data_IF_279788343941
#
_entry.id   IF_279788343941
#
_cell.length_a   1.000
_cell.length_b   1.000
_cell.length_c   1.000
_cell.angle_alpha   90.00
_cell.angle_beta   90.00
_cell.angle_gamma   90.00
#
_symmetry.space_group_name_H-M   'P 1'
#
loop_
_entity.id
_entity.type
_entity.pdbx_description
1 polymer ?
#
# COMPACT_ATOMS: atom_id res chain seq x y z
N UNK A 1 -28.71 -9.20 6.24
CA UNK A 1 -29.46 -10.55 6.02
C UNK A 1 -29.48 -11.42 4.82
N UNK A 2 -29.19 -11.13 3.61
CA UNK A 2 -29.43 -11.88 2.61
C UNK A 2 -27.55 -12.06 2.21
N UNK A 3 -26.51 -11.28 2.37
CA UNK A 3 -25.34 -11.58 2.43
C UNK A 3 -24.93 -12.89 3.48
N UNK A 4 -25.61 -12.95 4.70
CA UNK A 4 -25.21 -13.60 5.90
C UNK A 4 -26.10 -14.89 5.43
N UNK A 5 -27.02 -14.93 4.70
CA UNK A 5 -27.99 -15.97 3.95
C UNK A 5 -26.92 -17.02 3.08
N UNK A 6 -26.13 -15.96 2.21
CA UNK A 6 -25.67 -16.52 0.70
C UNK A 6 -24.34 -16.57 1.33
N UNK A 7 -23.71 -16.18 2.48
CA UNK A 7 -22.44 -16.59 2.85
C UNK A 7 -22.60 -18.11 3.97
N UNK A 8 -23.69 -18.01 4.48
CA UNK A 8 -24.02 -19.03 5.33
C UNK A 8 -24.19 -20.73 4.35
N UNK A 9 -25.14 -20.30 3.17
CA UNK A 9 -25.52 -21.43 2.59
C UNK A 9 -24.40 -21.83 1.62
N UNK A 10 -23.34 -20.88 1.24
CA UNK A 10 -22.11 -21.30 0.52
C UNK A 10 -21.02 -22.41 1.41
N UNK A 11 -21.02 -21.89 2.79
CA UNK A 11 -20.66 -22.63 3.62
C UNK A 11 -20.82 -24.21 3.47
N UNK A 12 -22.13 -24.26 3.64
CA UNK A 12 -22.95 -25.62 4.08
C UNK A 12 -23.30 -26.68 2.76
N UNK A 13 -23.08 -26.18 1.43
CA UNK A 13 -23.10 -26.68 0.27
C UNK A 13 -21.84 -26.93 0.19
N UNK A 14 -20.27 -26.42 0.28
CA UNK A 14 -19.24 -26.32 0.43
C UNK A 14 -19.16 -27.94 1.68
N UNK A 15 -19.67 -27.72 2.69
CA UNK A 15 -19.26 -28.87 3.30
C UNK A 15 -19.96 -29.48 3.09
N UNK A 16 -21.09 -29.84 2.36
CA UNK A 16 -22.07 -31.21 1.82
C UNK A 16 -21.68 -31.98 0.78
N UNK A 17 -20.63 -30.67 -0.10
CA UNK A 17 -20.23 -31.67 -1.16
C UNK A 17 -18.90 -31.99 -0.50
N UNK A 18 -18.13 -31.42 0.23
CA UNK A 18 -16.75 -32.36 0.50
C UNK A 18 -17.31 -33.69 1.20
N UNK A 19 -18.46 -33.35 1.86
CA UNK A 19 -19.00 -34.81 2.82
C UNK A 19 -19.39 -35.91 2.18
N UNK A 20 -20.13 -35.60 0.93
CA UNK A 20 -20.51 -36.34 -0.28
C UNK A 20 -19.26 -36.65 -0.93
N UNK A 21 -18.08 -36.05 -1.62
CA UNK A 21 -17.16 -36.83 -1.85
C UNK A 21 -16.07 -37.64 -1.03
N UNK A 22 -16.09 -37.82 -0.08
CA UNK A 22 -15.52 -38.61 1.12
C UNK A 22 -16.66 -39.32 1.57
N UNK A 23 -17.86 -39.85 1.15
CA UNK A 23 -18.90 -41.03 1.74
C UNK A 23 -18.65 -42.03 0.40
N UNK A 24 -18.79 -41.30 -0.92
CA UNK A 24 -18.21 -41.92 -2.16
C UNK A 24 -17.49 -42.89 -2.69
N UNK A 25 -16.30 -42.59 -1.70
CA UNK A 25 -15.19 -43.97 -1.95
C UNK A 25 -15.46 -45.04 -1.22
N UNK A 26 -16.35 -46.70 -2.44
CA UNK A 26 -15.98 -47.90 -1.85
C UNK A 26 -14.71 -48.18 -0.50
N UNK A 27 -15.18 -48.43 0.17
CA UNK A 27 -14.01 -49.55 0.92
C UNK A 27 -13.57 -50.56 0.44
N UNK A 28 -13.14 -50.36 -0.27
CA UNK A 28 -12.26 -52.11 -0.57
C UNK A 28 -11.10 -52.47 -0.58
N UNK A 29 -11.11 -53.17 0.55
CA UNK A 29 -9.70 -53.39 1.30
C UNK A 29 -8.31 -54.33 0.77
N UNK A 30 -8.54 -53.77 -0.13
CA UNK A 30 -7.30 -54.26 -0.90
C UNK A 30 -6.17 -53.76 -1.46
N UNK A 31 -6.22 -52.82 -1.33
CA UNK A 31 -4.95 -51.53 -1.97
C UNK A 31 -4.13 -51.27 -0.45
N UNK A 32 -3.71 -51.86 0.68
CA UNK A 32 -3.54 -51.80 1.68
C UNK A 32 -2.19 -52.78 1.58
N UNK A 33 -1.88 -53.85 1.21
CA UNK A 33 -1.39 -55.19 1.28
C UNK A 33 -0.10 -54.96 0.36
N UNK A 34 -0.19 -54.32 -1.01
CA UNK A 34 0.82 -54.84 -1.77
C UNK A 34 1.59 -53.35 -1.93
N UNK A 35 1.75 -52.48 -1.00
CA UNK A 35 2.93 -51.62 -1.30
C UNK A 35 4.33 -51.70 -0.14
N UNK A 36 4.66 -53.09 0.67
CA UNK A 36 5.60 -53.48 1.49
C UNK A 36 5.98 -54.51 0.63
N UNK A 37 6.32 -54.85 -0.45
CA UNK A 37 7.74 -55.56 -0.90
C UNK A 37 7.83 -55.54 -2.60
N UNK A 38 8.23 -54.38 -2.66
CA UNK A 38 9.30 -54.27 -4.21
C UNK A 38 10.44 -53.60 -3.44
N UNK A 39 11.60 -54.65 -3.28
CA UNK A 39 13.12 -54.16 -3.17
C UNK A 39 13.77 -53.97 -4.90
N UNK A 40 14.68 -53.22 -4.89
CA UNK A 40 15.37 -52.80 -5.97
C UNK A 40 15.95 -53.73 -6.72
N UNK A 41 15.78 -54.01 -8.20
CA UNK A 41 16.95 -54.47 -8.91
C UNK A 41 18.06 -53.66 -9.57
N UNK A 42 19.31 -54.02 -9.47
CA UNK A 42 20.46 -53.65 -9.92
C UNK A 42 20.85 -53.74 -11.25
N UNK A 43 21.25 -53.00 -11.95
CA UNK A 43 21.65 -52.65 -13.25
C UNK A 43 22.37 -53.44 -13.81
N UNK A 44 22.71 -53.93 -15.11
CA UNK A 44 23.73 -53.27 -15.97
C UNK A 44 23.88 -53.32 -17.26
N UNK A 45 24.84 -52.73 -17.74
CA UNK A 45 25.42 -52.73 -18.83
C UNK A 45 25.05 -52.17 -20.35
N UNK A 46 25.64 -51.36 -20.85
CA UNK A 46 26.01 -51.31 -22.39
C UNK A 46 25.41 -51.15 -23.57
N UNK A 47 24.56 -49.83 -24.01
CA UNK A 47 25.58 -50.00 -25.74
C UNK A 47 25.03 -48.43 -26.18
N UNK A 48 26.24 -48.06 -26.64
CA UNK A 48 26.54 -46.62 -27.70
C UNK A 48 25.41 -47.05 -28.83
N UNK A 49 24.80 -46.02 -28.98
CA UNK A 49 24.51 -45.57 -30.71
C UNK A 49 24.74 -43.91 -30.67
N UNK A 50 25.65 -43.82 -31.12
CA UNK A 50 25.75 -42.03 -31.81
C UNK A 50 24.73 -41.63 -32.82
N UNK A 51 24.23 -40.81 -32.41
CA UNK A 51 23.55 -39.88 -33.59
C UNK A 51 23.64 -38.30 -33.72
N UNK A 52 24.74 -37.85 -34.78
CA UNK A 52 24.97 -36.54 -35.19
C UNK A 52 24.17 -35.19 -35.19
N UNK A 53 25.45 -34.46 -34.65
CA UNK A 53 25.65 -33.22 -34.39
C UNK A 53 24.55 -32.09 -35.28
N UNK A 54 23.23 -31.20 -34.66
CA UNK A 54 23.59 -30.44 -35.69
C UNK A 54 23.38 -29.01 -35.21
N UNK A 55 24.41 -28.50 -34.87
CA UNK A 55 24.95 -26.80 -34.62
C UNK A 55 23.84 -26.06 -35.32
N UNK A 56 23.16 -25.22 -34.33
CA UNK A 56 22.65 -23.65 -34.80
C UNK A 56 22.70 -23.12 -33.62
N UNK A 57 24.14 -22.55 -33.46
CA UNK A 57 24.31 -21.46 -32.16
C UNK A 57 23.30 -20.39 -32.17
N UNK A 58 22.87 -19.68 -31.07
CA UNK A 58 23.08 -18.86 -30.45
C UNK A 58 22.64 -18.86 -28.82
N UNK A 59 24.15 -19.02 -28.09
CA UNK A 59 24.14 -18.39 -26.92
C UNK A 59 24.12 -17.23 -26.84
N UNK A 60 22.88 -16.78 -26.22
CA UNK A 60 22.77 -15.49 -26.03
C UNK A 60 23.15 -15.90 -24.84
N UNK A 61 24.38 -15.46 -24.10
CA UNK A 61 25.05 -15.44 -22.60
C UNK A 61 23.93 -14.65 -21.76
N UNK A 62 22.97 -15.10 -20.94
CA UNK A 62 22.11 -15.06 -19.86
C UNK A 62 23.78 -14.56 -18.76
N UNK A 63 23.82 -13.11 -19.08
CA UNK A 63 24.26 -12.42 -17.81
C UNK A 63 23.76 -12.76 -16.69
N UNK A 64 24.00 -12.95 -15.58
CA UNK A 64 23.77 -13.10 -13.90
C UNK A 64 23.53 -11.57 -13.94
N UNK A 65 23.31 -10.98 -14.59
CA UNK A 65 22.92 -9.25 -13.86
C UNK A 65 22.02 -10.08 -12.54
N UNK A 66 22.21 -10.44 -11.32
CA UNK A 66 21.65 -10.46 -9.98
C UNK A 66 20.83 -9.13 -10.28
N UNK A 67 19.75 -8.92 -10.13
CA UNK A 67 18.59 -7.82 -10.15
C UNK A 67 18.66 -7.76 -8.55
N UNK A 68 19.41 -6.64 -8.29
CA UNK A 68 19.74 -6.17 -7.11
C UNK A 68 17.88 -5.73 -6.42
N UNK A 69 17.14 -6.02 -7.42
CA UNK A 69 15.77 -5.51 -6.77
C UNK A 69 15.22 -6.51 -5.57
N UNK A 70 15.05 -5.91 -4.45
CA UNK A 70 14.67 -6.65 -3.44
C UNK A 70 13.18 -6.67 -3.06
N UNK A 71 12.37 -5.43 -3.36
CA UNK A 71 10.53 -6.00 -3.67
C UNK A 71 10.65 -5.47 -5.07
N UNK A 72 9.08 -6.15 -5.51
CA UNK A 72 8.25 -5.60 -6.66
C UNK A 72 6.84 -5.03 -6.33
N UNK A 73 6.55 -4.07 -6.44
CA UNK A 73 4.89 -3.29 -5.89
C UNK A 73 4.08 -3.25 -7.16
N UNK A 74 3.35 -3.62 -7.27
CA UNK A 74 2.49 -3.29 -8.44
C UNK A 74 0.68 -1.96 -7.10
N UNK A 75 1.05 -0.54 -8.13
CA UNK A 75 0.20 0.41 -7.44
C UNK A 75 -1.37 0.11 -8.18
N UNK A 76 -2.67 -0.82 -7.42
CA UNK A 76 -3.66 -1.12 -7.93
C UNK A 76 -4.51 0.59 -7.68
N UNK A 77 -4.03 1.45 -6.83
CA UNK A 77 -5.01 2.72 -6.32
C UNK A 77 -3.30 3.55 -5.82
N UNK A 78 -3.37 4.66 -6.21
CA UNK A 78 -2.41 5.96 -6.12
C UNK A 78 -2.88 7.41 -5.58
N UNK A 79 -4.43 7.62 -5.67
CA UNK A 79 -4.95 8.77 -5.50
C UNK A 79 -5.44 8.86 -3.86
N UNK A 80 -6.24 9.84 -3.05
CA UNK A 80 -6.41 10.21 -1.78
C UNK A 80 -7.93 10.91 -2.14
N UNK A 81 -8.79 9.61 -2.86
CA UNK A 81 -9.78 10.30 -2.92
C UNK A 81 -9.78 11.45 -3.96
N UNK A 82 -11.04 12.28 -4.47
CA UNK A 82 -12.77 11.47 -4.74
C UNK A 82 -13.02 10.27 -5.47
N UNK A 83 -11.77 10.19 -6.37
CA UNK A 83 -12.64 8.68 -7.47
C UNK A 83 -12.14 7.52 -6.50
N UNK A 84 -13.33 6.79 -6.11
CA UNK A 84 -13.42 5.47 -5.47
C UNK A 84 -12.25 4.26 -6.21
N UNK A 85 -11.94 4.83 -7.57
CA UNK A 85 -11.50 3.87 -8.67
C UNK A 85 -9.73 3.66 -8.44
N UNK A 86 -9.36 4.58 -7.45
CA UNK A 86 -8.06 5.01 -7.60
C UNK A 86 -7.46 5.16 -6.27
N UNK A 87 -8.26 5.11 -5.10
CA UNK A 87 -7.94 5.21 -3.25
C UNK A 87 -6.80 3.73 -3.62
N UNK A 88 -5.97 4.63 -2.24
CA UNK A 88 -4.63 3.88 -1.77
C UNK A 88 -4.68 2.23 -1.53
N UNK A 89 -4.21 1.82 -2.24
CA UNK A 89 -3.94 0.44 -2.55
C UNK A 89 -3.00 -0.23 -3.67
N UNK A 90 -1.59 -1.42 -2.99
CA UNK A 90 -1.05 -1.78 -3.15
C UNK A 90 -0.77 -3.25 -3.19
N UNK A 91 -0.07 -4.24 -4.15
CA UNK A 91 0.22 -5.94 -3.98
C UNK A 91 1.86 -5.23 -4.03
N UNK A 92 2.50 -6.19 -3.07
CA UNK A 92 3.78 -6.32 -2.97
C UNK A 92 4.17 -7.99 -2.82
N UNK A 93 5.45 -8.22 -3.39
CA UNK A 93 6.72 -9.50 -3.05
C UNK A 93 7.72 -9.14 -2.82
N UNK A 94 8.53 -10.49 -2.49
CA UNK A 94 10.05 -10.08 -2.78
C UNK A 94 9.97 -10.13 -4.39
N UNK A 95 11.00 -9.53 -4.89
CA UNK A 95 11.15 -9.65 -6.63
C UNK A 95 11.47 -10.96 -7.18
N UNK A 96 12.31 -11.61 -6.23
CA UNK A 96 12.89 -13.35 -6.71
C UNK A 96 11.17 -14.44 -6.24
N UNK A 97 10.49 -14.16 -5.51
CA UNK A 97 9.38 -14.51 -5.43
C UNK A 97 8.37 -14.87 -6.44
N UNK A 98 7.67 -15.70 -6.72
CA UNK A 98 6.05 -15.65 -7.54
C UNK A 98 5.21 -14.69 -7.02
N UNK A 99 3.93 -14.48 -7.71
CA UNK A 99 3.08 -13.70 -7.15
C UNK A 99 1.94 -14.59 -5.96
N UNK A 100 2.12 -16.03 -6.23
CA UNK A 100 1.38 -17.14 -5.35
C UNK A 100 1.90 -17.74 -4.17
N UNK A 101 2.74 -16.87 -3.91
CA UNK A 101 4.05 -17.49 -2.71
C UNK A 101 3.77 -16.81 -1.72
N UNK A 102 2.72 -15.92 -1.60
CA UNK A 102 2.61 -14.90 -0.48
C UNK A 102 2.33 -13.80 -0.76
N UNK A 103 1.67 -13.46 -2.07
CA UNK A 103 1.47 -11.51 -2.07
C UNK A 103 0.96 -10.63 -0.52
N UNK A 104 1.51 -9.76 -0.68
CA UNK A 104 1.44 -8.85 0.43
C UNK A 104 0.44 -7.45 0.18
N UNK A 105 -0.74 -7.61 0.44
CA UNK A 105 -1.70 -6.28 0.19
C UNK A 105 -1.24 -5.35 1.30
N UNK A 106 -0.76 -3.97 0.62
CA UNK A 106 -1.01 -2.59 1.77
C UNK A 106 -1.71 -1.32 1.19
N UNK A 107 -1.98 -1.27 2.19
CA UNK A 107 -3.44 -0.74 1.89
C UNK A 107 -5.06 -1.54 0.83
N UNK A 108 -5.86 -0.81 1.59
CA UNK A 108 -6.75 -1.15 0.86
C UNK A 108 -8.08 -0.45 0.09
N UNK A 109 -7.93 0.90 -0.22
CA UNK A 109 -8.93 1.47 -0.83
C UNK A 109 -9.59 1.07 -2.08
N UNK A 110 -8.85 1.01 -3.76
CA UNK A 110 -9.13 0.61 -4.45
C UNK A 110 -9.03 -0.46 -4.72
N UNK A 111 -9.73 -2.02 -4.41
CA UNK A 111 -8.84 -3.05 -4.05
C UNK A 111 -9.42 -4.16 -5.84
N UNK A 112 -10.60 -4.67 -5.43
CA UNK A 112 -11.03 -5.85 -6.46
C UNK A 112 -11.18 -5.01 -7.58
N UNK A 113 -12.00 -3.93 -8.09
CA UNK A 113 -12.00 -3.31 -9.11
C UNK A 113 -10.78 -2.96 -10.26
N UNK A 114 -9.75 -2.61 -8.69
CA UNK A 114 -8.57 -2.21 -9.45
C UNK A 114 -7.45 -3.31 -9.96
N UNK A 115 -7.16 -4.07 -9.58
CA UNK A 115 -6.97 -4.91 -9.88
C UNK A 115 -7.31 -6.05 -11.20
N UNK A 116 -8.81 -6.34 -10.95
CA UNK A 116 -9.70 -6.58 -12.08
C UNK A 116 -9.01 -5.43 -13.76
N UNK A 117 -9.13 -4.35 -13.14
CA UNK A 117 -8.15 -3.31 -14.49
C UNK A 117 -6.96 -3.74 -14.72
N UNK A 118 -6.21 -3.72 -13.63
CA UNK A 118 -4.87 -4.25 -14.15
C UNK A 118 -4.89 -5.40 -14.93
N UNK A 119 -5.13 -6.62 -14.30
CA UNK A 119 -5.55 -8.00 -15.13
C UNK A 119 -6.26 -7.66 -16.53
N UNK A 120 -7.04 -6.80 -17.05
CA UNK A 120 -7.30 -6.96 -18.72
C UNK A 120 -6.08 -7.06 -19.55
N UNK A 121 -5.19 -6.45 -19.01
CA UNK A 121 -3.83 -6.40 -19.50
C UNK A 121 -2.85 -6.99 -18.63
N UNK A 122 -2.47 -8.13 -18.05
CA UNK A 122 -1.84 -8.55 -17.24
C UNK A 122 -0.33 -7.85 -17.37
N UNK A 123 0.22 -8.04 -18.83
CA UNK A 123 1.31 -8.27 -19.41
C UNK A 123 2.10 -6.88 -18.73
N UNK A 124 1.08 -5.86 -18.57
CA UNK A 124 1.90 -4.19 -18.13
C UNK A 124 2.91 -4.77 -16.54
N UNK A 125 1.41 -4.90 -15.84
CA UNK A 125 1.29 -5.17 -14.46
C UNK A 125 2.33 -6.09 -14.09
N UNK A 126 2.09 -7.17 -14.41
CA UNK A 126 1.79 -8.79 -13.73
C UNK A 126 1.99 -9.42 -14.56
N UNK A 127 3.18 -9.17 -15.81
CA UNK A 127 4.05 -9.86 -16.56
C UNK A 127 4.87 -11.36 -16.25
N UNK A 128 4.85 -11.69 -15.02
CA UNK A 128 5.50 -12.69 -13.95
C UNK A 128 4.69 -13.16 -13.46
N UNK A 129 3.20 -12.81 -13.35
CA UNK A 129 2.31 -13.89 -12.71
C UNK A 129 1.29 -14.81 -13.92
N UNK A 130 1.58 -16.04 -13.07
CA UNK A 130 0.91 -17.05 -14.01
C UNK A 130 -0.53 -17.66 -13.67
N UNK A 131 -1.67 -17.09 -14.37
CA UNK A 131 -2.68 -17.63 -14.47
C UNK A 131 -2.96 -18.82 -15.53
N UNK A 132 -4.32 -19.41 -14.74
CA UNK A 132 -4.55 -20.67 -15.36
C UNK A 132 -5.32 -19.82 -16.84
N UNK A 133 -4.87 -20.71 -18.50
CA UNK A 133 -5.46 -20.48 -19.70
C UNK A 133 -6.81 -20.08 -19.78
N UNK A 134 -7.39 -19.28 -20.34
CA UNK A 134 -8.78 -19.04 -21.09
C UNK A 134 -9.52 -18.02 -19.47
N UNK A 135 -8.56 -17.59 -18.76
CA UNK A 135 -9.74 -16.77 -17.83
C UNK A 135 -9.51 -15.25 -18.10
N UNK A 136 -11.00 -14.69 -18.05
CA UNK A 136 -11.29 -13.17 -17.98
C UNK A 136 -10.56 -12.32 -17.10
N UNK A 137 -10.55 -10.99 -17.12
CA UNK A 137 -10.17 -10.43 -15.89
C UNK A 137 -10.74 -10.45 -14.43
N UNK A 138 -11.61 -10.65 -14.40
CA UNK A 138 -12.85 -10.70 -12.87
C UNK A 138 -12.11 -12.13 -12.88
N UNK A 139 -12.11 -13.47 -13.40
CA UNK A 139 -11.44 -14.90 -12.99
C UNK A 139 -10.01 -14.41 -12.27
N UNK A 140 -9.28 -14.05 -13.26
CA UNK A 140 -7.83 -13.53 -12.78
C UNK A 140 -7.95 -12.97 -11.36
N UNK A 141 -8.68 -11.95 -11.21
CA UNK A 141 -8.92 -11.48 -10.36
C UNK A 141 -8.88 -12.57 -9.28
N UNK A 142 -9.74 -12.81 -9.19
CA UNK A 142 -10.39 -14.15 -7.96
C UNK A 142 -9.13 -14.91 -7.88
N UNK A 143 -9.05 -14.97 -8.61
CA UNK A 143 -7.30 -15.95 -8.52
C UNK A 143 -6.14 -15.30 -7.59
N UNK A 144 -5.86 -13.91 -7.99
CA UNK A 144 -4.84 -13.40 -7.80
C UNK A 144 -5.10 -12.89 -5.97
N UNK A 145 -6.34 -12.67 -6.04
CA UNK A 145 -7.08 -12.27 -4.39
C UNK A 145 -6.62 -13.45 -3.41
N UNK A 146 -6.95 -14.51 -4.51
CA UNK A 146 -6.63 -16.12 -3.67
C UNK A 146 -5.27 -15.78 -2.82
N UNK A 147 -4.22 -15.30 -4.08
CA UNK A 147 -2.79 -15.40 -3.50
C UNK A 147 -1.95 -14.41 -2.35
N UNK A 148 -3.09 -13.65 -1.72
CA UNK A 148 -2.65 -12.52 -0.91
C UNK A 148 -2.69 -13.01 0.12
N UNK A 149 -1.67 -13.14 1.05
CA UNK A 149 -1.70 -14.03 2.22
C UNK A 149 -1.78 -12.92 3.75
N UNK A 150 -1.63 -11.62 3.36
CA UNK A 150 -1.67 -10.56 4.45
C UNK A 150 -2.16 -9.58 4.23
N UNK A 151 -2.94 -8.64 4.89
CA UNK A 151 -2.91 -7.35 4.30
C UNK A 151 -2.14 -6.65 6.04
N UNK A 152 -1.44 -4.99 5.21
CA UNK A 152 -1.18 -3.91 6.23
C UNK A 152 -1.95 -2.61 6.11
N UNK A 153 -2.38 -2.22 7.02
CA UNK A 153 -3.08 -0.95 6.74
C UNK A 153 -2.61 -0.03 7.68
N UNK A 154 -1.92 1.46 7.35
CA UNK A 154 -1.65 2.35 7.93
C UNK A 154 -2.45 2.59 8.89
N UNK A 155 -3.91 3.70 8.51
CA UNK A 155 -4.82 3.98 9.32
C UNK A 155 -6.04 3.25 8.89
N UNK A 156 -7.62 3.99 9.78
CA UNK A 156 -8.81 3.76 9.64
C UNK A 156 -9.64 4.53 8.30
N UNK A 157 -9.03 5.54 7.66
CA UNK A 157 -9.99 6.21 6.44
C UNK A 157 -10.15 5.08 5.32
N UNK A 158 -11.21 6.10 5.32
CA UNK A 158 -11.86 4.90 3.77
C UNK A 158 -11.44 4.76 2.92
N UNK A 159 -10.93 5.87 2.56
CA UNK A 159 -9.89 5.81 1.05
C UNK A 159 -8.58 4.56 1.26
N UNK A 160 -8.41 4.06 2.03
CA UNK A 160 -7.68 3.14 2.59
C UNK A 160 -8.50 1.76 2.93
N UNK A 161 -9.44 1.72 3.04
CA UNK A 161 -9.79 0.21 3.60
C UNK A 161 -10.97 -0.09 3.18
N UNK A 162 -12.32 0.93 2.66
CA UNK A 162 -13.37 0.80 1.99
C UNK A 162 -13.12 -0.53 0.92
N UNK A 163 -12.49 -0.72 0.02
CA UNK A 163 -12.29 -1.87 -0.82
C UNK A 163 -11.97 -3.14 -0.33
N UNK A 164 -11.28 -3.10 1.20
CA UNK A 164 -11.01 -4.40 2.13
C UNK A 164 -12.60 -4.69 2.29
N UNK A 165 -13.24 -3.77 2.78
CA UNK A 165 -14.47 -4.03 3.38
C UNK A 165 -15.67 -4.65 2.14
N UNK A 166 -15.90 -4.34 0.99
CA UNK A 166 -16.13 -4.48 0.23
C UNK A 166 -15.66 -5.97 -0.10
N UNK A 167 -14.62 -6.49 -0.81
CA UNK A 167 -13.84 -7.77 -0.34
C UNK A 167 -14.11 -8.82 0.28
N UNK A 168 -14.34 -8.59 1.35
CA UNK A 168 -14.88 -9.00 2.36
C UNK A 168 -15.46 -10.49 2.23
N UNK A 169 -16.60 -10.12 1.44
CA UNK A 169 -17.80 -10.94 0.70
C UNK A 169 -17.09 -12.22 -0.54
N UNK A 170 -15.85 -12.01 -0.95
CA UNK A 170 -15.25 -12.70 -1.72
C UNK A 170 -14.11 -13.78 -0.85
N UNK A 171 -13.95 -13.59 0.24
CA UNK A 171 -12.54 -14.36 0.76
C UNK A 171 -13.03 -15.57 1.27
N UNK A 172 -12.42 -16.47 0.78
CA UNK A 172 -12.55 -17.97 0.85
C UNK A 172 -11.56 -18.82 1.93
N UNK A 173 -10.81 -18.04 2.09
CA UNK A 173 -10.05 -18.26 3.92
C UNK A 173 -9.78 -17.05 4.80
N UNK A 174 -9.42 -17.18 5.95
CA UNK A 174 -9.31 -16.39 6.67
C UNK A 174 -7.62 -15.83 6.63
N UNK A 175 -8.00 -14.57 6.41
CA UNK A 175 -6.37 -13.34 6.19
C UNK A 175 -6.40 -12.21 7.31
N UNK A 176 -5.26 -12.46 7.45
CA UNK A 176 -5.00 -11.76 8.74
C UNK A 176 -4.87 -10.16 8.35
N UNK A 177 -5.35 -8.98 8.64
CA UNK A 177 -5.12 -7.67 8.88
C UNK A 177 -4.14 -7.38 9.71
N UNK A 178 -3.04 -6.67 10.01
CA UNK A 178 -2.05 -6.13 10.66
C UNK A 178 -2.12 -4.51 10.83
N UNK A 179 -2.15 -3.40 11.84
CA UNK A 179 -2.09 -2.24 12.03
C UNK A 179 -1.68 -2.19 13.24
N UNK A 180 -1.60 -0.68 13.53
CA UNK A 180 -1.18 -0.60 15.19
C UNK A 180 -2.93 -0.51 15.61
N UNK A 181 -3.07 -0.55 16.97
CA UNK A 181 -4.16 -0.83 17.60
C UNK A 181 -5.16 -0.04 17.28
N UNK A 182 -5.30 1.37 17.02
CA UNK A 182 -5.97 2.41 16.52
C UNK A 182 -6.61 1.80 15.34
N UNK A 183 -6.20 1.82 14.14
CA UNK A 183 -6.50 1.68 13.06
C UNK A 183 -6.98 0.39 12.93
N UNK A 184 -6.68 -0.50 13.81
CA UNK A 184 -7.59 -2.13 13.64
C UNK A 184 -9.07 -1.54 14.72
N UNK A 185 -9.04 -1.00 15.80
CA UNK A 185 -10.39 -0.68 16.16
C UNK A 185 -11.26 0.04 15.13
N UNK A 186 -10.36 0.98 14.40
CA UNK A 186 -11.35 1.62 13.16
C UNK A 186 -11.88 0.37 11.82
N UNK A 187 -11.03 -0.16 11.95
CA UNK A 187 -11.25 -1.23 10.97
C UNK A 187 -13.03 -2.19 11.50
N UNK A 188 -12.51 -2.36 12.65
CA UNK A 188 -14.01 -2.96 13.81
C UNK A 188 -14.84 -2.72 13.70
N UNK A 189 -14.63 -1.06 13.79
CA UNK A 189 -16.11 -0.71 13.76
C UNK A 189 -16.71 -0.47 12.83
N UNK A 190 -16.39 -0.42 11.56
CA UNK A 190 -17.01 -1.02 10.29
C UNK A 190 -17.80 -2.20 10.12
N UNK A 191 -17.14 -3.32 10.79
CA UNK A 191 -17.71 -4.41 11.01
C UNK A 191 -18.70 -5.13 11.96
N UNK A 192 -19.40 -3.96 12.85
CA UNK A 192 -20.00 -4.01 14.06
C UNK A 192 -21.12 -4.39 13.32
N UNK A 193 -21.53 -4.72 12.68
CA UNK A 193 -22.63 -5.40 11.94
C UNK A 193 -23.81 -4.56 11.76
N UNK A 194 -23.76 -3.08 11.60
CA UNK A 194 -24.68 -2.04 11.37
C UNK A 194 -24.47 -1.24 10.12
N UNK A 195 -22.93 -1.24 9.75
CA UNK A 195 -22.40 -0.73 8.54
C UNK A 195 -22.36 -1.79 7.65
N UNK A 196 -20.92 -3.21 7.86
CA UNK A 196 -21.17 -3.70 7.15
C UNK A 196 -21.03 -4.87 8.51
N UNK A 197 -21.30 -6.48 7.93
CA UNK A 197 -21.60 -8.21 8.62
C UNK A 197 -19.99 -8.30 9.38
N UNK A 198 -20.36 -8.53 10.91
CA UNK A 198 -19.19 -9.20 11.92
C UNK A 198 -18.49 -10.13 11.09
N UNK A 199 -17.61 -9.85 9.61
CA UNK A 199 -16.39 -10.40 9.53
C UNK A 199 -15.27 -10.02 10.15
N UNK A 200 -14.76 -9.50 10.64
CA UNK A 200 -13.38 -9.24 11.19
C UNK A 200 -13.68 -9.48 12.88
N UNK A 201 -12.35 -10.08 12.95
CA UNK A 201 -12.34 -10.25 14.69
C UNK A 201 -10.83 -10.32 15.20
N UNK A 202 -10.66 -10.15 16.18
CA UNK A 202 -9.33 -10.89 17.07
C UNK A 202 -8.90 -12.10 17.20
N UNK A 203 -10.28 -12.66 17.83
CA UNK A 203 -10.40 -14.46 17.78
C UNK A 203 -10.13 -15.00 16.47
N UNK A 204 -8.56 -15.86 16.41
CA UNK A 204 -8.57 -16.35 15.36
C UNK A 204 -9.42 -17.65 15.56
N UNK A 205 -10.31 -18.05 16.24
CA UNK A 205 -11.62 -19.32 16.67
C UNK A 205 -12.60 -18.69 15.83
N UNK A 206 -12.69 -17.48 15.72
CA UNK A 206 -14.58 -17.28 15.19
C UNK A 206 -14.52 -18.15 13.93
N UNK A 207 -15.26 -18.39 13.56
CA UNK A 207 -15.77 -19.42 12.52
C UNK A 207 -15.78 -18.05 11.33
N UNK A 208 -16.31 -16.92 11.59
CA UNK A 208 -17.78 -16.07 10.71
C UNK A 208 -16.60 -14.81 10.62
N UNK A 209 -15.48 -14.99 11.59
CA UNK A 209 -14.33 -13.91 10.86
C UNK A 209 -13.65 -14.62 9.77
N UNK A 210 -13.62 -13.50 7.70
CA UNK A 210 -12.90 -13.63 7.54
C UNK A 210 -11.66 -13.03 7.35
N UNK A 211 -11.94 -11.68 8.24
CA UNK A 211 -10.20 -11.24 8.43
C UNK A 211 -10.34 -11.58 10.07
N UNK A 212 -9.05 -11.78 10.17
CA UNK A 212 -8.52 -11.41 11.52
C UNK A 212 -7.40 -10.49 11.67
N UNK A 213 -7.54 -9.41 12.97
CA UNK A 213 -6.75 -8.48 13.14
C UNK A 213 -5.57 -8.91 14.35
N UNK A 214 -4.70 -8.43 13.21
CA UNK A 214 -3.17 -8.53 14.94
C UNK A 214 -2.79 -7.10 14.49
N UNK A 215 -2.52 -7.29 16.00
CA UNK A 215 -2.37 -5.69 16.66
C UNK A 215 -0.64 -6.25 16.24
N UNK A 216 0.21 -4.85 15.59
CA UNK A 216 1.58 -4.82 15.39
C UNK A 216 1.92 -3.84 16.76
N UNK A 217 3.42 -3.78 17.31
CA UNK A 217 3.71 -3.27 18.21
C UNK A 217 4.92 -2.06 17.60
N UNK A 218 4.62 -1.04 18.08
CA UNK A 218 5.52 -0.11 17.30
C UNK A 218 6.86 -0.30 17.81
N UNK A 219 7.64 0.10 16.71
CA UNK A 219 9.41 -0.35 16.48
C UNK A 219 9.38 -1.66 16.60
N UNK A 220 8.49 -2.67 16.70
CA UNK A 220 8.72 -4.10 16.66
C UNK A 220 9.21 -4.93 15.19
N UNK A 221 9.94 -5.27 14.91
CA UNK A 221 10.42 -6.41 13.65
C UNK A 221 8.94 -7.12 14.02
N UNK A 222 8.40 -7.62 12.52
CA UNK A 222 7.15 -8.63 12.45
C UNK A 222 7.80 -9.45 11.09
N UNK A 223 8.01 -10.60 10.90
CA UNK A 223 7.97 -11.45 10.15
C UNK A 223 7.29 -11.76 9.46
N UNK A 224 6.74 -11.25 8.32
CA UNK A 224 5.78 -10.83 7.37
C UNK A 224 5.79 -12.10 5.87
N UNK A 225 6.58 -12.16 5.64
CA UNK A 225 7.24 -13.32 4.72
C UNK A 225 8.63 -13.91 4.84
N UNK A 226 9.35 -15.07 4.23
CA UNK A 226 10.53 -15.33 4.26
C UNK A 226 11.61 -14.69 4.09
N UNK A 227 12.54 -14.02 4.66
CA UNK A 227 13.35 -13.17 4.08
C UNK A 227 12.56 -11.80 4.88
N UNK A 228 11.61 -11.31 4.72
CA UNK A 228 10.79 -10.44 5.22
C UNK A 228 10.19 -10.03 6.47
N UNK A 229 11.05 -8.63 6.56
CA UNK A 229 10.89 -8.26 8.12
C UNK A 229 9.90 -6.65 7.87
N UNK A 230 8.44 -6.73 8.63
CA UNK A 230 8.52 -5.20 8.55
C UNK A 230 8.38 -4.41 9.81
N UNK A 231 8.76 -3.14 9.83
CA UNK A 231 8.92 -2.16 11.36
C UNK A 231 7.70 -1.23 11.38
N UNK A 232 6.74 -1.40 12.31
CA UNK A 232 6.07 -0.49 11.92
C UNK A 232 6.11 1.23 12.96
N UNK A 233 6.10 2.04 12.72
CA UNK A 233 6.21 3.55 13.25
C UNK A 233 5.55 4.16 12.88
N UNK A 234 4.47 5.29 14.55
CA UNK A 234 3.74 6.25 14.59
C UNK A 234 3.97 7.33 13.53
N UNK A 235 3.40 7.72 12.77
CA UNK A 235 3.09 9.11 12.59
C UNK A 235 2.08 9.80 12.54
N UNK A 236 2.53 11.14 12.04
CA UNK A 236 0.47 11.82 12.48
C UNK A 236 -0.16 12.59 11.52
N UNK A 237 -1.40 12.40 11.30
CA UNK A 237 -2.18 12.49 10.25
C UNK A 237 -3.81 13.13 11.10
N UNK A 238 -3.35 14.50 10.86
CA UNK A 238 -4.56 15.43 10.89
C UNK A 238 -5.37 15.38 12.59
N UNK A 239 -5.99 16.33 12.88
CA UNK A 239 -6.62 16.10 13.78
C UNK A 239 -8.17 15.61 13.44
N UNK A 240 -8.12 14.52 14.84
CA UNK A 240 -9.48 13.82 14.77
C UNK A 240 -10.42 14.21 15.62
N UNK A 241 -11.36 14.62 15.67
CA UNK A 241 -12.98 14.93 16.46
C UNK A 241 -13.20 13.61 17.09
N UNK A 242 -12.94 13.46 18.53
CA UNK A 242 -13.70 12.21 19.62
C UNK A 242 -15.00 12.55 19.39
N UNK A 243 -15.83 11.67 18.94
CA UNK A 243 -17.24 12.11 19.71
C UNK A 243 -17.46 12.77 21.16
N UNK A 244 -17.28 13.24 21.63
CA UNK A 244 -17.38 13.67 22.97
C UNK A 244 -18.97 13.61 22.64
N UNK A 245 -19.65 12.82 23.98
CA UNK A 245 -20.97 12.64 23.62
C UNK A 245 -22.00 13.85 22.91
N UNK A 246 -22.27 13.74 22.31
CA UNK A 246 -23.38 14.61 21.05
C UNK A 246 -24.01 15.81 21.98
N UNK A 247 -23.28 16.89 21.98
CA UNK A 247 -24.21 17.53 22.64
C UNK A 247 -24.16 19.20 21.76
N UNK A 248 -24.76 19.41 20.90
CA UNK A 248 -25.25 20.31 20.05
C UNK A 248 -24.34 20.73 18.90
N UNK A 249 -24.75 20.89 17.86
CA UNK A 249 -23.87 21.44 16.56
C UNK A 249 -24.07 22.85 17.44
N UNK A 250 -22.42 23.60 17.63
CA UNK A 250 -22.14 24.78 17.49
C UNK A 250 -22.51 25.49 15.87
N UNK A 251 -23.28 26.26 15.95
CA UNK A 251 -23.47 26.92 14.29
C UNK A 251 -22.70 28.06 14.60
N UNK A 252 -21.89 28.43 15.66
CA UNK A 252 -20.81 29.44 15.54
C UNK A 252 -19.79 29.26 15.18
N UNK A 253 -19.19 28.28 14.52
CA UNK A 253 -18.35 27.62 13.81
C UNK A 253 -18.23 28.18 12.61
N UNK A 254 -19.42 28.32 11.84
CA UNK A 254 -19.73 29.20 10.80
C UNK A 254 -19.46 30.34 10.25
N UNK A 255 -19.56 30.80 11.81
CA UNK A 255 -19.45 32.68 11.77
C UNK A 255 -18.12 33.04 12.32
N UNK A 256 -17.38 32.28 12.41
CA UNK A 256 -15.73 32.76 12.64
C UNK A 256 -15.16 34.29 11.25
N UNK A 257 -14.97 35.26 12.18
CA UNK A 257 -14.23 36.48 11.57
C UNK A 257 -13.27 36.14 10.84
N UNK A 258 -12.61 36.04 9.65
CA UNK A 258 -11.11 36.16 9.12
C UNK A 258 -10.20 36.23 10.27
N UNK A 259 -9.35 35.76 10.80
CA UNK A 259 -8.03 36.28 11.82
C UNK A 259 -6.74 35.55 11.02
N UNK A 260 -6.18 36.83 10.39
CA UNK A 260 -4.62 36.31 10.58
C UNK A 260 -4.23 36.62 11.95
N UNK A 261 -3.11 35.41 12.60
CA UNK A 261 -2.70 35.25 13.93
C UNK A 261 -3.69 34.81 14.34
N UNK A 262 -4.71 33.59 14.67
CA UNK A 262 -5.02 32.67 15.69
C UNK A 262 -4.21 31.64 15.81
N UNK A 263 -3.84 31.49 16.92
CA UNK A 263 -2.93 30.58 18.11
C UNK A 263 -4.43 30.14 18.63
N UNK A 264 -5.46 29.22 18.16
CA UNK A 264 -6.34 29.00 18.73
C UNK A 264 -5.89 28.09 19.97
N UNK A 265 -5.81 28.12 21.02
CA UNK A 265 -5.93 27.22 22.29
C UNK A 265 -7.40 27.02 21.97
N UNK A 266 -7.84 26.07 21.07
CA UNK A 266 -8.82 25.21 21.88
C UNK A 266 -8.69 24.19 22.59
N UNK A 267 -9.46 24.55 23.67
CA UNK A 267 -9.58 23.49 25.02
C UNK A 267 -10.94 22.87 24.28
N UNK A 268 -10.48 21.71 23.47
CA UNK A 268 -10.98 20.78 23.33
C UNK A 268 -10.24 19.63 23.27
N UNK A 269 -10.51 18.23 23.83
CA UNK A 269 -9.89 16.88 23.77
C UNK A 269 -9.74 16.56 22.46
N UNK A 270 -8.99 17.63 21.18
CA UNK A 270 -8.94 16.77 20.20
C UNK A 270 -7.83 15.80 20.05
N UNK A 271 -8.11 14.21 19.85
CA UNK A 271 -7.22 13.49 19.59
C UNK A 271 -6.43 13.40 17.85
N UNK A 272 -5.04 13.12 17.90
CA UNK A 272 -4.48 12.88 16.51
C UNK A 272 -5.10 12.01 15.91
N UNK A 273 -5.23 11.66 14.48
CA UNK A 273 -5.19 10.42 14.07
C UNK A 273 -4.09 9.60 13.60
N UNK A 274 -3.86 8.76 14.09
CA UNK A 274 -2.44 8.11 14.52
C UNK A 274 -2.33 7.30 12.87
N UNK A 275 -1.34 7.38 11.72
CA UNK A 275 -1.16 6.76 10.96
C UNK A 275 0.24 5.91 10.63
N UNK A 276 0.14 4.89 10.26
CA UNK A 276 1.32 3.88 10.12
C UNK A 276 2.78 4.05 8.97
N UNK A 277 3.78 4.54 9.17
CA UNK A 277 4.54 4.04 8.12
C UNK A 277 5.55 2.55 8.50
N UNK A 278 5.63 1.95 7.34
CA UNK A 278 6.09 0.48 7.20
C UNK A 278 7.76 0.49 6.88
N UNK A 279 8.34 0.03 7.59
CA UNK A 279 9.46 -0.47 6.86
C UNK A 279 9.57 -1.09 6.83
N UNK A 280 9.67 -1.73 5.36
CA UNK A 280 10.18 -3.26 4.93
C UNK A 280 11.67 -3.30 4.89
N UNK A 281 12.04 -5.14 5.50
CA UNK A 281 13.22 -5.15 5.50
C UNK A 281 13.22 -6.93 4.48
N UNK A 282 14.23 -6.83 3.38
CA UNK A 282 14.51 -7.81 3.14
C UNK A 282 15.91 -7.82 3.59
N UNK A 283 15.53 -9.16 4.44
CA UNK A 283 16.73 -9.77 5.31
C UNK A 283 18.48 -10.29 4.35
N UNK A 284 17.77 -10.97 3.16
CA UNK A 284 18.76 -12.08 2.17
C UNK A 284 19.39 -10.95 1.68
N UNK A 285 18.72 -9.71 0.78
CA UNK A 285 19.48 -9.05 0.22
C UNK A 285 19.94 -7.58 0.88
N UNK A 286 19.20 -7.73 2.17
CA UNK A 286 20.12 -6.38 2.98
C UNK A 286 19.58 -5.20 2.22
N UNK A 287 18.13 -4.89 1.95
CA UNK A 287 17.93 -3.84 1.02
C UNK A 287 16.38 -3.72 2.07
N UNK A 288 15.89 -2.34 1.85
CA UNK A 288 15.11 -1.75 2.47
C UNK A 288 13.97 -0.73 1.87
N UNK A 289 12.73 -0.73 2.34
CA UNK A 289 11.77 0.20 1.27
C UNK A 289 10.95 0.72 2.26
N UNK A 290 10.86 2.03 2.97
CA UNK A 290 9.75 2.79 3.95
C UNK A 290 8.68 3.35 2.84
N UNK A 291 7.43 2.63 3.63
CA UNK A 291 6.28 2.63 2.58
C UNK A 291 5.38 3.85 4.22
N UNK A 292 4.64 5.17 4.18
CA UNK A 292 4.22 5.73 4.66
C UNK A 292 2.74 5.91 4.41
N UNK A 293 2.28 5.81 5.39
CA UNK A 293 0.17 5.67 4.89
C UNK A 293 0.46 7.67 5.28
N UNK A 294 -0.83 8.38 5.04
CA UNK A 294 -1.14 9.55 5.10
C UNK A 294 -0.59 10.15 6.63
N UNK A 295 0.71 11.75 5.95
CA UNK A 295 1.21 11.96 7.06
C UNK A 295 0.96 13.89 6.97
N UNK A 296 1.06 14.17 8.24
CA UNK A 296 1.03 15.39 8.65
C UNK A 296 2.24 16.04 8.77
N UNK A 297 2.81 17.20 8.36
CA UNK A 297 4.37 17.91 8.94
C UNK A 297 4.47 17.76 10.19
N UNK A 298 5.49 17.36 10.62
CA UNK A 298 5.59 17.43 12.56
C UNK A 298 5.39 19.11 12.67
N UNK A 299 6.10 20.23 11.55
CA UNK A 299 5.86 21.55 12.04
C UNK A 299 4.48 21.89 12.22
N UNK A 300 3.39 21.43 11.78
CA UNK A 300 2.05 21.19 11.85
C UNK A 300 1.30 20.61 12.68
N UNK A 301 1.82 19.63 12.54
CA UNK A 301 1.17 18.67 13.87
C UNK A 301 1.61 18.50 15.40
N UNK A 302 2.72 19.64 15.70
CA UNK A 302 3.29 19.78 16.96
C UNK A 302 3.64 18.51 17.34
N UNK A 303 4.28 17.46 16.53
CA UNK A 303 5.18 16.41 17.12
C UNK A 303 6.49 16.10 16.52
N UNK A 304 6.88 15.14 17.39
CA UNK A 304 8.24 14.81 16.07
C UNK A 304 8.22 13.23 15.57
N UNK A 305 7.12 12.92 15.26
CA UNK A 305 6.66 11.60 15.31
C UNK A 305 7.92 10.82 13.79
N UNK A 306 7.70 12.32 12.50
CA UNK A 306 8.64 11.92 11.66
C UNK A 306 9.49 12.68 11.85
N UNK A 307 10.37 12.97 12.50
CA UNK A 307 11.37 13.24 12.54
C UNK A 307 12.12 11.84 13.48
N UNK A 308 11.33 11.19 14.38
CA UNK A 308 11.75 9.88 15.36
C UNK A 308 11.48 8.91 14.12
N UNK A 309 11.14 8.86 13.04
CA UNK A 309 10.99 8.04 11.70
C UNK A 309 12.30 7.92 11.17
N UNK A 310 12.69 9.33 10.65
CA UNK A 310 13.74 9.76 10.01
C UNK A 310 15.07 9.47 10.70
N UNK A 311 15.25 9.86 12.04
CA UNK A 311 16.34 9.04 12.92
C UNK A 311 16.38 7.59 12.73
N UNK A 312 15.29 7.00 13.02
CA UNK A 312 15.65 5.51 13.10
C UNK A 312 15.91 4.57 11.54
N UNK A 313 15.64 5.39 10.14
CA UNK A 313 16.07 4.94 9.08
C UNK A 313 17.06 5.72 8.41
N UNK A 314 17.86 6.41 9.04
CA UNK A 314 18.99 7.37 8.92
C UNK A 314 20.28 6.17 8.40
N UNK A 315 20.47 5.42 9.53
CA UNK A 315 21.75 4.78 9.12
C UNK A 315 21.31 4.17 8.03
N UNK A 316 20.48 3.51 7.69
CA UNK A 316 20.12 2.38 6.35
C UNK A 316 20.37 3.35 4.91
N UNK A 317 19.57 4.73 5.45
CA UNK A 317 19.69 5.28 4.51
C UNK A 317 21.36 5.65 3.82
N UNK A 318 21.88 6.25 4.76
CA UNK A 318 23.17 6.67 5.27
C UNK A 318 24.18 5.50 4.25
N UNK A 319 24.10 3.93 4.41
CA UNK A 319 24.55 2.99 4.44
C UNK A 319 24.12 2.77 2.75
N UNK A 320 23.42 3.42 2.09
CA UNK A 320 22.72 3.25 0.81
C UNK A 320 21.57 1.61 0.58
N UNK A 321 21.12 1.68 1.80
CA UNK A 321 20.30 0.26 1.78
C UNK A 321 19.01 0.45 1.76
N UNK A 322 18.27 1.93 2.47
CA UNK A 322 16.33 2.34 1.98
C UNK A 322 17.04 2.71 0.50
N UNK A 323 16.01 2.12 -0.09
CA UNK A 323 16.01 2.33 -1.35
C UNK A 323 14.96 3.39 -2.33
N UNK A 324 14.19 3.14 -1.50
CA UNK A 324 12.56 3.62 -2.00
C UNK A 324 11.92 3.91 -0.26
N UNK A 325 11.43 5.19 -0.65
CA UNK A 325 10.15 5.56 0.24
C UNK A 325 8.80 5.98 -0.73
N UNK A 326 7.96 5.65 -0.59
CA UNK A 326 6.63 5.60 -0.52
C UNK A 326 6.32 6.45 0.24
N UNK A 327 5.56 7.94 -0.17
CA UNK A 327 5.30 9.10 0.82
C UNK A 327 4.14 9.88 -0.49
N UNK A 328 3.28 10.29 0.36
CA UNK A 328 2.27 11.02 -0.27
C UNK A 328 2.80 12.60 -0.61
N UNK A 329 1.71 12.95 -1.47
CA UNK A 329 1.56 14.32 -1.98
C UNK A 329 0.44 14.87 -2.25
N UNK A 330 -0.83 14.86 -1.45
CA UNK A 330 -1.78 15.00 -1.52
C UNK A 330 -2.64 16.70 -2.28
N UNK A 331 -1.68 17.29 -2.06
CA UNK A 331 -2.19 18.94 -2.97
C UNK A 331 -0.57 19.91 -3.39
N UNK A 332 -0.90 20.53 -4.26
CA UNK A 332 0.12 21.67 -4.78
C UNK A 332 0.42 22.50 -3.45
N UNK A 333 1.53 22.93 -3.70
CA UNK A 333 2.53 24.40 -2.32
C UNK A 333 1.21 25.31 -2.35
N UNK A 334 0.27 25.60 -3.28
CA UNK A 334 -0.71 26.89 -2.80
C UNK A 334 -1.20 26.48 -1.76
N UNK A 335 -1.40 25.50 -1.66
CA UNK A 335 -2.53 24.77 -0.70
C UNK A 335 -2.56 25.22 0.82
N UNK A 336 -3.65 26.20 1.41
CA UNK A 336 -3.51 26.43 2.62
C UNK A 336 -3.17 25.85 3.78
N UNK A 337 -2.31 26.25 4.96
CA UNK A 337 -2.11 25.16 5.68
C UNK A 337 -3.25 24.46 6.61
N UNK A 338 -4.14 25.18 6.78
CA UNK A 338 -5.48 25.14 7.51
C UNK A 338 -6.34 24.19 6.59
N UNK A 339 -5.60 24.15 5.54
CA UNK A 339 -6.84 23.06 4.23
C UNK A 339 -5.89 22.06 4.29
N UNK A 340 -5.27 21.88 4.78
CA UNK A 340 -4.25 20.56 4.85
C UNK A 340 -4.47 19.40 5.16
N UNK A 341 -5.78 19.35 5.76
CA UNK A 341 -6.37 18.34 6.79
C UNK A 341 -5.33 17.02 6.70
N UNK A 342 -4.20 17.41 7.66
CA UNK A 342 -3.58 15.94 7.60
C UNK A 342 -2.22 15.57 6.74
N UNK A 343 -2.05 16.30 5.49
CA UNK A 343 -1.14 15.70 4.52
C UNK A 343 -0.23 16.95 4.14
N UNK A 344 0.76 16.57 2.84
CA UNK A 344 1.54 17.09 2.33
C UNK A 344 1.22 18.17 1.56
N UNK A 345 2.25 18.82 1.25
CA UNK A 345 2.74 19.49 -0.38
C UNK A 345 4.05 19.27 -0.48
N UNK A 346 3.97 19.65 -1.72
CA UNK A 346 5.52 19.25 -2.33
C UNK A 346 6.54 20.16 -1.46
N UNK A 347 5.99 21.39 -0.99
CA UNK A 347 7.25 22.23 0.06
C UNK A 347 7.65 21.41 1.38
N UNK A 348 6.28 20.72 1.55
CA UNK A 348 6.42 20.05 2.93
C UNK A 348 7.16 18.76 3.02
N UNK A 349 6.58 17.59 1.85
CA UNK A 349 7.51 16.88 1.62
C UNK A 349 8.68 17.04 1.53
N UNK A 350 9.14 18.28 0.79
CA UNK A 350 10.64 18.48 0.49
C UNK A 350 11.26 18.88 1.79
N UNK A 351 10.74 19.61 2.98
CA UNK A 351 11.24 19.68 3.95
C UNK A 351 11.13 17.98 5.14
N UNK A 352 10.44 17.32 4.72
CA UNK A 352 10.80 15.46 5.49
C UNK A 352 11.56 15.57 4.98
N UNK A 353 12.28 15.57 3.46
CA UNK A 353 13.17 14.20 3.24
C UNK A 353 14.42 15.44 3.25
N UNK A 354 14.29 16.92 3.46
CA UNK A 354 15.35 17.39 4.25
C UNK A 354 15.89 17.04 5.61
N UNK A 355 14.50 16.90 6.61
CA UNK A 355 14.76 16.18 7.53
C UNK A 355 16.08 15.02 7.63
N UNK A 356 15.38 14.08 6.88
CA UNK A 356 16.07 12.56 6.12
C UNK A 356 17.53 12.91 5.76
N UNK A 357 17.50 14.06 5.27
CA UNK A 357 19.07 14.26 4.77
C UNK A 357 19.71 14.68 5.77
N UNK A 358 19.66 15.48 6.47
CA UNK A 358 20.12 15.85 8.26
C UNK A 358 20.30 14.94 8.57
N UNK A 359 19.47 13.81 9.46
CA UNK A 359 20.08 12.52 9.79
C UNK A 359 20.98 11.53 9.48
N UNK A 360 20.56 11.56 7.89
CA UNK A 360 21.40 11.05 7.05
C UNK A 360 23.30 11.42 7.42
N UNK A 361 23.83 12.95 6.94
CA UNK A 361 24.29 13.43 6.87
C UNK A 361 25.11 13.12 9.02
N UNK A 362 24.40 13.21 9.66
CA UNK A 362 24.61 12.76 11.14
C UNK A 362 24.90 11.69 11.03
N UNK A 363 24.29 10.50 10.41
CA UNK A 363 25.16 9.29 10.28
C UNK A 363 26.06 8.93 10.36
N UNK A 364 26.45 10.00 9.21
CA UNK A 364 28.18 9.70 7.89
C UNK A 364 29.09 10.48 8.82
N UNK A 365 28.21 11.13 9.79
CA UNK A 365 29.63 12.27 10.14
C UNK A 365 30.53 13.03 9.97
N UNK A 366 29.01 13.53 8.57
CA UNK A 366 29.52 14.42 7.79
C UNK A 366 28.85 15.85 8.71
N UNK A 367 29.40 17.14 7.31
CA UNK A 367 28.87 18.36 8.25
C UNK A 367 27.58 18.63 7.20
N UNK A 368 26.73 19.14 8.26
CA UNK A 368 24.80 19.39 7.98
C UNK A 368 25.05 20.75 7.11
N UNK A 369 26.08 21.59 6.97
CA UNK A 369 26.25 23.13 6.16
C UNK A 369 25.13 22.62 4.69
N UNK A 370 26.11 21.43 4.30
CA UNK A 370 25.59 21.28 2.83
C UNK A 370 24.76 19.45 2.96
N UNK A 371 23.76 19.34 2.48
CA UNK A 371 22.58 18.39 2.46
C UNK A 371 23.14 18.33 1.11
N UNK A 372 24.21 18.49 -0.07
CA UNK A 372 23.90 18.44 -0.92
C UNK A 372 24.62 16.88 -1.47
N UNK A 373 23.67 16.14 -2.04
CA UNK A 373 23.19 14.61 -2.68
C UNK A 373 23.51 13.60 -1.55
N UNK A 374 23.22 13.79 -0.39
CA UNK A 374 23.28 13.37 0.85
C UNK A 374 22.41 12.05 0.58
N UNK A 375 20.92 12.64 -0.01
CA UNK A 375 20.00 11.08 -0.26
C UNK A 375 20.38 10.63 -2.07
N UNK A 376 21.36 10.79 -2.17
CA UNK A 376 21.73 10.06 -4.03
C UNK A 376 21.45 8.59 -3.92
N UNK A 377 20.66 8.31 -4.83
CA UNK A 377 20.30 7.15 -4.81
C UNK A 377 19.02 6.58 -4.26
N UNK A 378 18.14 7.32 -3.43
CA UNK A 378 16.84 7.01 -2.96
C UNK A 378 15.73 8.09 -3.88
N UNK A 379 14.90 6.17 -4.28
CA UNK A 379 13.46 6.77 -5.04
C UNK A 379 12.55 7.20 -3.99
N UNK A 380 12.03 8.62 -4.29
CA UNK A 380 11.13 8.96 -3.66
C UNK A 380 9.65 8.37 -4.47
N UNK A 381 8.51 7.82 -3.97
CA UNK A 381 7.56 7.42 -4.53
C UNK A 381 6.61 8.08 -4.38
N UNK A 382 5.80 9.02 -5.00
CA UNK A 382 5.39 10.43 -4.51
C UNK A 382 3.45 9.65 -4.95
N UNK A 383 2.44 9.57 -3.86
CA UNK A 383 1.52 8.68 -4.06
C UNK A 383 0.44 9.38 -3.70
N UNK A 384 -0.53 9.07 -2.76
CA UNK A 384 -1.66 9.97 -2.61
C UNK A 384 -2.58 11.14 -2.88
N UNK A 385 -1.90 11.30 -4.40
CA UNK A 385 -2.33 12.56 -4.85
C UNK A 385 -3.77 13.15 -4.89
N UNK A 386 -4.46 14.52 -4.52
CA UNK A 386 -5.55 14.36 -4.36
C UNK A 386 -6.02 14.76 -5.33
N UNK A 387 -7.26 14.27 -6.10
CA UNK A 387 -7.50 14.84 -7.94
C UNK A 387 -8.51 16.38 -8.07
N UNK A 388 -8.63 16.62 -6.91
CA UNK A 388 -9.43 18.05 -7.13
C UNK A 388 -8.81 19.19 -6.70
N UNK A 389 -7.82 20.45 -7.43
CA UNK A 389 -7.84 21.53 -7.10
C UNK A 389 -8.91 22.34 -6.31
N UNK A 390 -9.18 22.14 -4.99
CA UNK A 390 -9.85 23.17 -4.56
C UNK A 390 -8.90 24.91 -4.75
N UNK A 391 -9.68 25.11 -5.61
CA UNK A 391 -9.41 26.89 -6.41
C UNK A 391 -9.77 27.63 -4.81
N UNK A 392 -8.22 28.35 -4.44
CA UNK A 392 -8.43 29.37 -3.58
C UNK A 392 -9.14 30.78 -3.77
N UNK A 393 -10.22 30.52 -4.91
CA UNK A 393 -10.81 31.63 -5.05
C UNK A 393 -12.20 31.96 -4.11
N UNK A 394 -12.15 32.97 -3.20
CA UNK A 394 -12.55 33.28 -1.89
C UNK A 394 -14.78 33.49 -2.93
N UNK A 395 -14.53 33.65 -4.16
CA UNK A 395 -15.81 33.63 -4.79
C UNK A 395 -16.47 32.27 -5.04
N UNK A 396 -15.77 31.24 -4.47
CA UNK A 396 -16.18 30.04 -4.50
C UNK A 396 -17.00 29.32 -3.16
N UNK A 397 -17.49 29.96 -2.75
CA UNK A 397 -18.72 29.69 -1.72
C UNK A 397 -19.14 28.43 -2.51
N UNK A 398 -19.26 27.33 -1.58
CA UNK A 398 -20.53 26.44 -1.80
C UNK A 398 -21.92 26.67 -1.59
N UNK A 399 -21.88 28.06 -0.89
CA UNK A 399 -23.30 28.48 -0.95
C UNK A 399 -23.90 29.30 -2.25
N UNK A 400 -22.93 29.65 -3.22
CA UNK A 400 -23.48 30.49 -4.72
C UNK A 400 -23.77 29.32 -5.69
N UNK A 401 -24.98 29.48 -6.56
CA UNK A 401 -25.62 28.96 -7.17
C UNK A 401 -24.83 28.89 -8.65
N UNK A 402 -23.85 28.28 -9.64
CA UNK A 402 -23.11 27.68 -10.60
C UNK A 402 -24.20 28.93 -11.62
N UNK A 403 -23.24 30.05 -11.65
CA UNK A 403 -23.66 30.98 -12.70
C UNK A 403 -23.82 30.09 -13.95
N UNK A 404 -25.40 30.21 -14.61
CA UNK A 404 -25.95 30.17 -15.65
C UNK A 404 -25.59 30.80 -16.87
N UNK A 405 -24.66 30.46 -17.37
CA UNK A 405 -23.89 31.60 -19.02
C UNK A 405 -22.58 32.30 -18.76
N UNK A 406 -21.65 31.82 -18.72
CA UNK A 406 -20.44 32.48 -19.14
C UNK A 406 -19.88 31.61 -20.51
N UNK A 407 -20.01 32.55 -21.93
CA UNK A 407 -19.92 32.22 -23.17
C UNK A 407 -17.69 31.26 -22.71
N UNK A 408 -17.79 30.65 -23.19
CA UNK A 408 -16.34 29.90 -23.17
C UNK A 408 -15.57 30.83 -24.01
N UNK A 409 -15.03 31.88 -23.36
CA UNK A 409 -13.42 32.14 -23.93
C UNK A 409 -12.76 31.27 -23.47
N UNK A 410 -11.75 30.94 -24.14
CA UNK A 410 -10.83 29.69 -24.03
C UNK A 410 -9.95 29.91 -22.67
N UNK A 411 -9.99 30.16 -22.07
CA UNK A 411 -9.51 29.70 -20.77
C UNK A 411 -8.23 28.08 -20.70
N UNK A 412 -7.18 28.57 -20.34
CA UNK A 412 -6.15 27.45 -20.85
C UNK A 412 -7.14 26.20 -19.54
N UNK A 413 -6.72 25.21 -20.16
CA UNK A 413 -7.56 23.76 -19.60
C UNK A 413 -5.85 23.55 -18.60
N UNK A 414 -6.93 23.41 -17.13
CA UNK A 414 -5.74 23.93 -16.13
C UNK A 414 -4.93 22.29 -15.81
N UNK A 415 -3.59 22.92 -15.69
CA UNK A 415 -2.79 21.74 -15.72
C UNK A 415 -3.32 20.51 -14.41
N UNK A 416 -3.35 19.39 -15.11
CA UNK A 416 -3.39 18.35 -13.77
C UNK A 416 -3.11 18.20 -12.82
N UNK A 417 -2.93 18.32 -11.64
CA UNK A 417 -2.41 18.62 -9.90
C UNK A 417 -1.09 17.56 -9.90
N UNK A 418 -1.39 16.59 -10.31
CA UNK A 418 -0.59 15.57 -10.48
C UNK A 418 1.16 16.19 -10.89
N UNK A 419 0.67 16.91 -12.49
CA UNK A 419 1.68 17.50 -13.40
C UNK A 419 2.67 18.62 -12.40
N UNK A 420 1.54 19.47 -11.85
CA UNK A 420 1.83 20.70 -11.07
C UNK A 420 2.54 20.23 -9.63
N UNK A 421 2.76 18.76 -8.82
CA UNK A 421 3.16 18.65 -7.90
C UNK A 421 4.56 18.22 -8.75
N UNK A 422 4.46 17.41 -9.34
CA UNK A 422 5.79 16.96 -10.12
C UNK A 422 6.36 18.13 -10.41
N UNK A 423 6.30 18.97 -11.64
CA UNK A 423 6.81 20.36 -11.32
C UNK A 423 7.56 21.08 -10.23
N UNK A 424 6.44 21.27 -8.96
CA UNK A 424 6.71 22.02 -8.16
C UNK A 424 8.52 21.15 -6.92
N UNK A 425 8.05 19.70 -7.30
CA UNK A 425 9.08 18.73 -6.61
C UNK A 425 10.35 19.33 -7.29
N UNK A 426 10.44 18.92 -8.47
CA UNK A 426 11.69 18.71 -9.60
C UNK A 426 12.85 20.82 -9.46
N UNK A 427 11.28 21.73 -9.53
CA UNK A 427 12.05 23.24 -8.77
C UNK A 427 12.80 22.91 -6.96
N UNK A 428 12.01 22.09 -6.30
CA UNK A 428 12.48 22.28 -5.06
C UNK A 428 14.09 21.37 -5.17
N UNK A 429 13.92 20.16 -5.75
CA UNK A 429 15.25 19.35 -6.04
C UNK A 429 16.25 20.77 -7.23
N UNK A 430 15.85 20.75 -7.58
CA UNK A 430 16.83 21.47 -8.32
C UNK A 430 17.47 22.59 -7.63
N UNK A 431 16.70 23.32 -6.85
CA UNK A 431 17.72 24.28 -5.41
C UNK A 431 18.12 23.85 -4.39
N UNK A 432 17.41 22.50 -3.80
CA UNK A 432 18.06 22.15 -2.32
C UNK A 432 19.26 20.73 -2.93
N UNK A 433 18.83 20.17 -4.12
CA UNK A 433 20.25 19.18 -4.53
C UNK A 433 20.40 17.58 -3.92
N UNK A 434 19.29 17.29 -3.27
CA UNK A 434 19.46 15.89 -1.89
C UNK A 434 20.15 15.16 -3.08
N UNK A 435 19.67 15.22 -4.25
CA UNK A 435 20.19 13.61 -5.23
C UNK A 435 19.02 12.49 -4.96
N UNK A 436 17.40 13.07 -4.43
CA UNK A 436 17.10 12.10 -4.63
C UNK A 436 16.09 11.94 -5.72
N UNK A 437 15.27 11.07 -6.26
CA UNK A 437 14.75 10.55 -8.04
C UNK A 437 13.20 10.62 -7.31
N UNK A 438 12.36 11.74 -7.84
CA UNK A 438 11.41 11.88 -8.01
C UNK A 438 10.63 10.89 -9.22
N UNK A 439 9.74 9.76 -8.12
CA UNK A 439 8.68 9.31 -9.40
C UNK A 439 7.37 9.34 -8.84
N UNK A 440 6.60 9.92 -9.95
CA UNK A 440 5.12 10.25 -9.60
C UNK A 440 4.37 8.83 -10.13
N UNK A 441 3.84 8.24 -8.80
CA UNK A 441 3.07 6.55 -9.29
C UNK A 441 1.84 6.94 -9.63
N UNK A 442 1.58 5.90 -10.78
CA UNK A 442 0.36 6.08 -11.59
C UNK A 442 -0.21 4.30 -11.72
N UNK A 443 -1.40 4.30 -11.65
CA UNK A 443 -1.94 2.89 -11.36
C UNK A 443 -2.33 1.97 -12.07
N UNK A 444 -1.89 0.76 -11.97
CA UNK A 444 -1.06 0.16 -12.88
C UNK A 444 0.43 -0.28 -12.94
N UNK A 445 0.50 1.24 -12.67
CA UNK A 445 2.72 0.77 -12.49
C UNK A 445 3.01 -0.01 -11.72
N UNK A 446 3.80 -0.60 -12.22
CA UNK A 446 5.34 -1.75 -11.11
C UNK A 446 6.05 -1.07 -10.80
N UNK A 447 6.68 -0.98 -9.64
CA UNK A 447 7.77 -0.42 -8.61
C UNK A 447 8.91 -1.37 -8.86
N UNK A 448 9.84 -1.33 -9.20
CA UNK A 448 11.30 -2.30 -8.19
C UNK A 448 11.90 -1.36 -8.11
N UNK A 449 12.58 -1.94 -7.00
CA UNK A 449 13.21 -0.95 -5.74
C UNK A 449 14.80 -1.49 -5.81
N UNK A 450 15.22 -1.57 -7.31
CA UNK A 450 16.49 -1.39 -7.75
C UNK A 450 17.18 0.27 -8.32
N UNK A 451 17.82 0.06 -8.63
CA UNK A 451 19.06 1.46 -8.61
C UNK A 451 18.96 1.83 -10.21
N UNK A 452 18.49 1.19 -11.67
CA UNK A 452 17.63 2.04 -12.08
C UNK A 452 16.75 1.00 -13.40
N UNK A 453 15.81 1.23 -12.93
CA UNK A 453 15.14 1.10 -14.17
C UNK A 453 13.28 1.50 -13.34
N UNK A 454 12.91 2.34 -13.78
CA UNK A 454 11.11 2.16 -14.16
C UNK A 454 10.73 1.45 -15.41
N UNK A 455 10.63 0.38 -15.21
CA UNK A 455 9.84 -0.85 -16.17
C UNK A 455 8.96 -0.26 -16.76
#
# INVERSE_FOLDING_TARGET
MWIYAVCHQARQLICSKLTQRFNSVPRTSHIARTLRKASLPTMPGDSKQEIVSAQLGNHVSRGSSHSDTAFSFVCLGVGGGPFDDNCSCYVMKPADRAWHEGTILVEGGSFLGSLMRCLENPAESFYDAQFPKNLNAESRAEVFNSWISKVLVSHGHLDHIYGLVLASASIRAQRPIYGLPDTLESILSVFDGRVWPRLASYDESDPMAFYHLRKMQVEQSLCIAPDIEVIPYPISHGPTRLAAGVSQFDEQILQAPRVEDCHCHMNGDFSRTVSTAFLFKNRRLDRDVLFLGDVEPDQIAGSDNNLTLWEAVAKRAAEGKLKAVFIECSFASEQPNHLLFGHLTPIYLYKELEALARCVCAARKQDESSLENSLRGLKCIVIHVKGMVLSADPSYSCCNPIPKTTSATSLPLPIPILQLIEKELHALESKGRLGVEFVMANRGQRIGTCMSTVL
#
